data_IF_453038228438
#
_entry.id   IF_453038228438
#
_cell.length_a   1.000
_cell.length_b   1.000
_cell.length_c   1.000
_cell.angle_alpha   90.00
_cell.angle_beta   90.00
_cell.angle_gamma   90.00
#
_symmetry.space_group_name_H-M   'P 1'
#
loop_
_entity.id
_entity.type
_entity.pdbx_description
1 polymer ?
#
# COMPACT_ATOMS: atom_id res chain seq x y z
N UNK A 1 2.07 7.18 -10.34
CA UNK A 1 1.15 7.61 -9.54
C UNK A 1 1.91 7.47 -8.35
N UNK A 2 2.65 5.97 -8.04
CA UNK A 2 3.55 6.20 -6.65
C UNK A 2 4.40 7.28 -6.50
N UNK A 3 5.02 7.51 -7.51
CA UNK A 3 6.29 9.04 -7.67
C UNK A 3 5.82 10.03 -7.20
N UNK A 4 4.53 10.36 -7.23
CA UNK A 4 4.20 11.42 -6.47
C UNK A 4 4.30 11.88 -5.15
N UNK A 5 4.11 9.90 -4.31
CA UNK A 5 4.01 10.15 -3.04
C UNK A 5 5.48 10.52 -2.24
N UNK A 6 6.75 10.18 -2.77
CA UNK A 6 8.00 10.63 -2.22
C UNK A 6 8.22 9.66 -1.42
N UNK A 7 7.95 8.57 -1.18
CA UNK A 7 8.36 7.28 -0.36
C UNK A 7 9.47 7.03 -0.60
N UNK A 8 9.95 6.87 0.78
CA UNK A 8 11.82 6.74 0.67
C UNK A 8 12.32 5.45 1.51
N UNK A 9 13.37 5.12 1.52
CA UNK A 9 13.35 3.82 1.88
C UNK A 9 13.74 4.00 3.78
N UNK A 10 12.78 3.15 4.42
CA UNK A 10 12.63 2.44 5.72
C UNK A 10 11.90 3.73 6.18
N UNK A 11 10.88 4.23 5.54
CA UNK A 11 9.16 5.20 6.23
C UNK A 11 8.04 4.01 6.41
N UNK A 12 7.46 4.72 6.95
CA UNK A 12 5.82 3.96 7.22
C UNK A 12 5.28 4.44 6.26
N UNK A 13 4.12 4.28 5.32
CA UNK A 13 3.36 4.42 4.92
C UNK A 13 2.04 3.69 4.98
N UNK A 14 1.36 4.72 4.79
CA UNK A 14 -0.18 4.09 5.82
C UNK A 14 -1.08 4.43 4.15
N UNK A 15 -1.65 3.36 3.36
CA UNK A 15 -2.68 3.33 2.26
C UNK A 15 -4.13 3.00 2.56
N UNK A 16 -4.69 4.37 3.22
CA UNK A 16 -6.59 3.87 3.52
C UNK A 16 -7.00 3.87 2.30
N UNK A 17 -8.15 2.99 2.44
CA UNK A 17 -8.90 2.74 1.62
C UNK A 17 -8.14 1.84 0.40
N UNK A 18 -7.23 0.76 0.66
CA UNK A 18 -6.59 0.11 -0.24
C UNK A 18 -7.15 -0.32 -1.13
N UNK A 19 -8.53 -0.93 -1.00
CA UNK A 19 -9.36 -1.62 -2.24
C UNK A 19 -8.75 -3.16 -2.27
N UNK A 20 -8.82 -3.42 -3.40
CA UNK A 20 -7.85 -4.50 -4.17
C UNK A 20 -6.52 -4.35 -3.97
N UNK A 21 -5.74 -2.59 -3.09
CA UNK A 21 -4.53 -3.44 -3.07
C UNK A 21 -3.55 -3.24 -4.19
N UNK A 22 -3.84 -2.30 -5.21
CA UNK A 22 -3.29 -2.28 -6.35
C UNK A 22 -2.03 -0.88 -5.95
N UNK A 23 -1.98 -0.36 -5.53
CA UNK A 23 -0.86 0.32 -5.14
C UNK A 23 0.04 0.10 -3.73
N UNK A 24 -0.49 -0.94 -3.12
CA UNK A 24 -0.24 -1.49 -2.08
C UNK A 24 1.20 -2.62 -2.50
N UNK A 25 0.91 -3.18 -3.48
CA UNK A 25 1.45 -3.78 -4.36
C UNK A 25 2.49 -3.33 -5.20
N UNK A 26 2.27 -2.38 -6.03
CA UNK A 26 3.31 -1.58 -6.51
C UNK A 26 4.59 -0.28 -5.29
N UNK A 27 4.04 -0.17 -4.24
CA UNK A 27 4.67 0.90 -3.15
C UNK A 27 5.68 -0.89 -2.81
N UNK A 28 5.22 -2.01 -2.33
CA UNK A 28 6.09 -2.96 -2.01
C UNK A 28 7.12 -3.33 -2.79
N UNK A 29 6.44 -3.32 -4.49
CA UNK A 29 7.61 -3.77 -5.60
C UNK A 29 8.70 -2.54 -6.07
N UNK A 30 8.26 -1.22 -5.45
CA UNK A 30 9.60 -0.34 -5.74
C UNK A 30 9.92 0.21 -4.54
N UNK A 31 9.23 -0.23 -3.25
CA UNK A 31 10.23 0.30 -2.00
C UNK A 31 9.87 -0.41 -1.20
N UNK A 32 10.92 -1.92 -0.80
CA UNK A 32 10.79 -2.96 -0.26
C UNK A 32 11.04 -2.96 1.06
N UNK A 33 12.01 -1.82 1.24
CA UNK A 33 12.39 -1.31 2.76
C UNK A 33 11.46 -0.10 3.40
N UNK A 34 10.37 -0.50 3.02
CA UNK A 34 8.93 0.87 3.59
C UNK A 34 8.29 -0.07 4.32
N UNK A 35 7.73 0.19 5.66
CA UNK A 35 6.57 -1.00 5.81
C UNK A 35 5.25 -0.06 6.01
N UNK A 36 4.74 -0.81 4.98
CA UNK A 36 3.16 -0.67 4.67
C UNK A 36 1.94 -1.06 5.55
N UNK A 37 1.53 -0.37 6.02
CA UNK A 37 -0.43 -0.41 6.61
C UNK A 37 -1.37 -0.11 5.79
N UNK A 38 -2.25 -1.18 5.62
CA UNK A 38 -3.45 -0.79 4.98
C UNK A 38 -4.27 -1.00 5.97
N UNK A 39 -5.18 -0.08 5.48
CA UNK A 39 -6.47 -0.17 5.89
C UNK A 39 -7.64 -0.65 4.72
N UNK A 40 -8.63 -1.02 5.02
CA UNK A 40 -9.92 -1.16 4.28
C UNK A 40 -11.47 -1.69 5.03
N UNK A 41 -11.81 -0.66 4.93
CA UNK A 41 -13.00 -0.80 5.63
C UNK A 41 -14.51 -1.95 4.91
N UNK A 42 -14.66 -2.10 3.58
CA UNK A 42 -15.44 -2.14 2.60
C UNK A 42 -15.34 -3.74 2.82
N UNK A 43 -16.23 -4.67 3.04
CA UNK A 43 -16.21 -6.00 2.87
C UNK A 43 -16.03 -6.18 1.41
N UNK A 44 -16.52 -5.88 0.41
CA UNK A 44 -15.85 -6.34 -1.03
C UNK A 44 -14.91 -6.29 -1.59
N UNK A 45 -13.93 -5.20 -0.78
CA UNK A 45 -12.07 -4.88 -1.54
C UNK A 45 -11.14 -5.73 -0.72
N UNK A 46 -11.58 -6.25 0.36
CA UNK A 46 -10.84 -7.11 0.86
C UNK A 46 -10.67 -8.53 -0.02
N UNK A 47 -10.65 -8.44 -1.51
CA UNK A 47 -10.01 -9.93 -2.12
C UNK A 47 -8.60 -9.70 -1.83
N UNK A 48 -8.32 -10.91 -0.91
CA UNK A 48 -6.73 -11.56 -1.33
C UNK A 48 -5.24 -10.36 -0.74
N UNK A 49 -5.66 -10.37 0.57
CA UNK A 49 -4.55 -9.96 1.46
C UNK A 49 -3.75 -11.22 2.33
N UNK A 50 -2.46 -11.75 1.05
CA UNK A 50 -1.81 -13.15 1.84
C UNK A 50 -0.87 -12.12 2.68
#
# INVERSE_FOLDING_TARGET
MVDAAEIEAGMRVLEPSAGAGALASEIRARHPDATLHLIELSPHAAGHVV
#
